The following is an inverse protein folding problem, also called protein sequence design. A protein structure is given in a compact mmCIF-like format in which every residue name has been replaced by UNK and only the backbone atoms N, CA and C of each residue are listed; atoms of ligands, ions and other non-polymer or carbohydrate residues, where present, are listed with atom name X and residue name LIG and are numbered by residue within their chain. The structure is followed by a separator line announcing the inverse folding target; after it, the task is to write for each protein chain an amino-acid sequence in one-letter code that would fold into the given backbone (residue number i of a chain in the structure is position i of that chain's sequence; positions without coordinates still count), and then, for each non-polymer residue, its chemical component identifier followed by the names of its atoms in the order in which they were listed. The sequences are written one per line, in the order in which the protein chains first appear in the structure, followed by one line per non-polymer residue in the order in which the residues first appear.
data_IF_630412506128
#
_entry.id   IF_630412506128
#
_cell.length_a   1.000
_cell.length_b   1.000
_cell.length_c   1.000
_cell.angle_alpha   90.00
_cell.angle_beta   90.00
_cell.angle_gamma   90.00
#
_symmetry.space_group_name_H-M   'P 1'
#
loop_
_entity.id
_entity.type
_entity.pdbx_description
1 polymer ?
#
# COMPACT_ATOMS: atom_id res chain seq x y z
N UNK A 1 -14.12 33.35 -7.33
CA UNK A 1 -15.06 31.81 -7.92
C UNK A 1 -14.44 30.37 -7.58
N UNK A 2 -14.28 29.22 -6.62
CA UNK A 2 -13.58 27.82 -6.46
C UNK A 2 -14.62 27.78 -7.39
N UNK A 3 -14.48 27.06 -8.76
CA UNK A 3 -15.05 25.89 -9.20
C UNK A 3 -14.94 24.65 -8.40
N UNK A 4 -15.86 24.00 -8.28
CA UNK A 4 -16.41 22.77 -7.52
C UNK A 4 -15.78 22.17 -8.38
N UNK A 5 -14.47 21.31 -8.19
CA UNK A 5 -13.77 19.92 -8.84
C UNK A 5 -15.04 18.87 -8.99
N UNK A 6 -15.49 18.85 -9.57
CA UNK A 6 -16.32 17.23 -9.74
C UNK A 6 -15.42 16.18 -9.14
N UNK A 7 -15.84 16.02 -8.18
CA UNK A 7 -14.94 14.75 -7.23
C UNK A 7 -15.83 13.86 -8.18
N UNK A 8 -15.41 13.57 -9.28
CA UNK A 8 -15.72 11.89 -9.49
C UNK A 8 -16.23 11.07 -8.50
N UNK A 9 -17.10 10.44 -7.55
CA UNK A 9 -17.57 9.50 -6.91
C UNK A 9 -16.91 8.72 -7.60
N UNK A 10 -15.82 7.85 -6.14
CA UNK A 10 -15.53 6.40 -6.65
C UNK A 10 -16.17 5.35 -6.75
N UNK A 11 -15.52 5.16 -8.57
CA UNK A 11 -15.86 4.17 -9.28
C UNK A 11 -15.96 2.77 -9.15
N UNK A 12 -16.08 2.30 -8.60
CA UNK A 12 -15.98 0.54 -8.19
C UNK A 12 -15.53 -0.16 -9.36
N UNK A 13 -16.87 -0.03 -10.00
CA UNK A 13 -16.82 -1.00 -11.63
C UNK A 13 -15.85 -0.97 -12.07
N UNK A 14 -15.26 0.43 -12.65
CA UNK A 14 -14.20 0.84 -13.35
C UNK A 14 -12.73 0.54 -12.31
N UNK A 15 -12.76 0.55 -10.82
CA UNK A 15 -11.26 -0.29 -9.98
C UNK A 15 -11.45 -1.68 -10.59
N UNK A 16 -12.82 -2.73 -10.49
CA UNK A 16 -12.46 -4.01 -10.89
C UNK A 16 -11.97 -4.20 -11.76
N UNK A 17 -12.43 -3.50 -12.76
CA UNK A 17 -11.99 -4.01 -14.40
C UNK A 17 -10.57 -3.65 -14.66
N UNK A 18 -10.29 -2.47 -14.07
CA UNK A 18 -8.39 -2.05 -13.93
C UNK A 18 -7.71 -3.05 -13.23
N UNK A 19 -8.56 -3.75 -12.04
CA UNK A 19 -7.67 -4.46 -11.61
C UNK A 19 -7.12 -5.95 -12.46
N UNK A 20 -8.54 -6.58 -12.42
CA UNK A 20 -8.67 -7.26 -13.92
C UNK A 20 -7.60 -7.36 -14.94
N UNK A 21 -7.47 -5.63 -15.65
CA UNK A 21 -7.03 -5.57 -16.83
C UNK A 21 -5.28 -5.24 -16.31
N UNK A 22 -4.84 -4.32 -15.96
CA UNK A 22 -3.49 -3.46 -15.57
C UNK A 22 -2.71 -4.59 -13.98
N UNK A 23 -3.81 -5.47 -12.91
CA UNK A 23 -3.45 -5.46 -11.60
C UNK A 23 -2.95 -4.93 -10.87
N UNK A 24 -3.73 -3.68 -10.95
CA UNK A 24 -3.57 -2.71 -9.88
C UNK A 24 -5.08 -1.65 -10.27
N UNK A 25 -5.50 -0.67 -9.55
CA UNK A 25 -6.07 0.66 -9.72
C UNK A 25 -5.82 1.18 -8.74
N UNK A 26 -6.37 2.75 -9.06
CA UNK A 26 -6.49 3.77 -7.80
C UNK A 26 -7.08 4.62 -7.31
N UNK A 27 -7.98 4.17 -6.19
CA UNK A 27 -8.70 4.97 -5.74
C UNK A 27 -8.31 6.45 -4.86
N UNK A 28 -9.29 7.45 -5.57
CA UNK A 28 -8.89 8.79 -5.17
C UNK A 28 -9.84 9.11 -4.25
N UNK A 29 -9.16 10.17 -3.34
CA UNK A 29 -10.30 11.05 -2.72
C UNK A 29 -10.78 10.30 -1.52
N UNK A 30 -10.00 9.20 -1.50
CA UNK A 30 -10.53 7.62 0.34
C UNK A 30 -10.43 7.99 1.51
N UNK A 31 -9.51 9.86 1.35
CA UNK A 31 -9.57 9.81 2.77
C UNK A 31 -9.49 11.30 2.48
N UNK A 32 -10.01 12.66 3.12
CA UNK A 32 -9.75 14.07 3.05
C UNK A 32 -8.69 14.25 3.32
N UNK A 33 -7.43 15.45 2.32
CA UNK A 33 -6.43 15.66 2.36
C UNK A 33 -5.79 15.88 4.02
N UNK A 34 -6.62 16.97 4.70
CA UNK A 34 -6.18 17.15 5.75
C UNK A 34 -5.99 16.20 6.69
N UNK A 35 -6.90 15.23 6.34
CA UNK A 35 -7.05 13.65 7.62
C UNK A 35 -5.46 13.01 7.22
N UNK A 36 -5.46 12.63 6.20
CA UNK A 36 -4.17 12.00 5.43
C UNK A 36 -3.13 12.76 6.12
N UNK A 37 -2.87 13.79 5.64
CA UNK A 37 -1.77 14.75 6.19
C UNK A 37 -1.43 14.65 8.24
N UNK A 38 -2.47 14.68 8.48
CA UNK A 38 -2.75 14.05 10.34
C UNK A 38 -2.31 13.04 10.44
N UNK A 39 -2.77 11.53 9.67
CA UNK A 39 -1.93 10.64 9.58
C UNK A 39 -0.56 10.55 9.51
N UNK A 40 -0.19 10.91 8.34
CA UNK A 40 1.11 11.16 8.41
C UNK A 40 1.94 11.60 9.19
N UNK A 41 1.78 12.30 9.81
CA UNK A 41 2.38 13.23 11.12
C UNK A 41 2.07 12.41 11.89
N UNK A 42 0.99 11.84 12.61
CA UNK A 42 1.20 10.80 13.61
C UNK A 42 2.13 10.05 13.23
N UNK A 43 2.08 9.18 12.42
CA UNK A 43 2.99 7.84 11.89
C UNK A 43 4.28 8.65 12.28
N UNK A 44 4.66 9.41 11.76
CA UNK A 44 6.17 9.81 11.99
C UNK A 44 6.40 10.40 13.35
N UNK A 45 5.86 10.56 13.93
CA UNK A 45 5.73 10.62 15.16
C UNK A 45 6.06 9.67 16.14
N UNK A 46 4.81 8.53 16.08
CA UNK A 46 5.33 7.46 16.19
C UNK A 46 6.38 6.56 16.06
N UNK A 47 7.07 6.57 14.95
CA UNK A 47 8.42 6.51 14.22
C UNK A 47 9.70 6.97 15.26
N UNK A 48 9.45 8.46 15.46
CA UNK A 48 9.86 9.08 16.29
C UNK A 48 10.34 8.91 17.78
N UNK A 49 9.17 8.32 18.28
CA UNK A 49 9.30 8.12 19.72
C UNK A 49 10.09 6.53 19.94
N UNK A 50 10.10 5.94 19.02
CA UNK A 50 10.76 4.19 18.49
C UNK A 50 12.40 4.67 18.50
N UNK A 51 12.61 5.76 18.06
CA UNK A 51 14.33 5.94 18.30
C UNK A 51 14.88 5.69 19.41
N UNK A 52 16.22 5.43 19.69
CA UNK A 52 16.60 5.31 20.92
C UNK A 52 17.39 6.49 20.93
N UNK A 53 17.50 7.35 22.26
CA UNK A 53 18.59 8.26 22.47
C UNK A 53 19.96 7.65 22.33
N UNK A 54 20.74 8.25 21.33
CA UNK A 54 21.67 8.65 20.72
C UNK A 54 22.14 7.57 19.52
N UNK A 55 21.20 7.42 19.03
CA UNK A 55 21.49 6.60 17.59
C UNK A 55 21.53 7.75 16.17
N UNK A 56 21.83 7.53 15.36
CA UNK A 56 22.08 8.19 14.03
C UNK A 56 20.93 7.70 13.43
N UNK A 57 19.96 8.69 13.54
CA UNK A 57 18.62 8.20 12.61
C UNK A 57 18.92 7.79 11.22
N UNK A 58 18.40 6.51 11.26
CA UNK A 58 18.50 5.99 10.05
C UNK A 58 17.21 7.40 8.99
N UNK A 59 17.92 7.26 7.27
CA UNK A 59 16.95 8.03 6.74
C UNK A 59 15.48 7.64 6.04
N UNK A 60 15.03 6.57 7.17
CA UNK A 60 14.42 5.87 6.60
C UNK A 60 13.28 5.19 8.15
N UNK A 61 12.19 5.39 7.95
CA UNK A 61 11.18 5.03 9.02
C UNK A 61 10.29 3.82 8.44
N UNK A 62 10.08 2.51 9.43
CA UNK A 62 9.59 1.39 9.15
C UNK A 62 8.70 1.38 10.13
N UNK A 63 7.29 1.10 10.91
CA UNK A 63 6.72 0.09 11.28
C UNK A 63 5.97 -1.40 10.69
N UNK A 64 6.38 -2.37 11.30
CA UNK A 64 6.43 -3.80 10.14
C UNK A 64 4.39 -4.30 10.90
N UNK A 65 4.08 -3.50 11.51
CA UNK A 65 2.58 -3.45 12.11
C UNK A 65 2.77 -2.16 13.01
N UNK A 66 1.73 -1.63 12.16
CA UNK A 66 1.20 -0.26 13.10
C UNK A 66 0.76 -0.63 14.86
N UNK A 67 -0.46 -1.63 14.42
CA UNK A 67 -0.98 -1.96 15.55
C UNK A 67 -0.38 -2.58 16.71
N UNK A 68 1.20 -3.04 15.85
CA UNK A 68 2.00 -3.70 17.85
C UNK A 68 2.73 -1.94 18.16
N UNK A 69 2.37 -0.88 17.82
CA UNK A 69 2.88 0.18 18.42
C UNK A 69 1.86 1.45 18.71
N UNK A 70 0.21 1.05 18.35
CA UNK A 70 -0.68 1.93 18.99
C UNK A 70 -1.89 0.94 19.76
N UNK A 71 -2.69 0.99 20.50
CA UNK A 71 -4.00 0.27 20.99
C UNK A 71 -5.07 1.81 19.75
N UNK A 72 -5.84 0.73 18.74
CA UNK A 72 -6.68 1.60 18.37
C UNK A 72 -7.82 1.73 19.23
N UNK A 73 -8.05 1.13 20.33
CA UNK A 73 -9.29 1.95 21.09
C UNK A 73 -8.61 3.04 22.04
N UNK A 74 -7.67 3.70 21.80
CA UNK A 74 -6.66 4.97 22.51
C UNK A 74 -6.38 5.60 20.96
N UNK A 75 -6.01 5.34 20.39
CA UNK A 75 -6.05 5.98 19.12
C UNK A 75 -6.43 5.31 17.49
N UNK A 76 -7.87 5.74 17.42
CA UNK A 76 -8.60 5.29 16.57
C UNK A 76 -8.03 6.16 14.48
N UNK A 77 -7.30 6.81 14.95
CA UNK A 77 -7.23 7.73 13.84
C UNK A 77 -7.17 6.46 12.57
N UNK A 78 -6.60 5.80 12.71
CA UNK A 78 -6.38 4.69 11.42
C UNK A 78 -7.26 3.32 11.05
N UNK A 79 -8.21 3.31 11.81
CA UNK A 79 -9.38 2.92 11.61
C UNK A 79 -9.85 2.69 10.64
N UNK A 80 -10.41 3.97 10.32
CA UNK A 80 -10.70 3.89 8.62
C UNK A 80 -10.18 3.80 7.30
N UNK A 81 -8.17 3.02 7.33
CA UNK A 81 -7.82 2.87 6.68
C UNK A 81 -8.11 1.09 6.73
N UNK A 82 -8.06 0.15 7.81
CA UNK A 82 -8.21 -1.07 7.24
C UNK A 82 -10.17 -1.29 7.71
N UNK A 83 -11.08 -0.53 7.30
CA UNK A 83 -12.29 -0.59 7.81
C UNK A 83 -13.06 -0.30 6.46
N UNK A 84 -12.10 0.21 5.57
CA UNK A 84 -12.68 1.18 4.28
C UNK A 84 -13.54 0.04 3.29
N UNK A 85 -15.06 0.50 3.13
CA UNK A 85 -15.72 -0.39 2.90
C UNK A 85 -15.53 -0.69 1.04
N UNK A 86 -15.16 0.63 0.50
CA UNK A 86 -14.50 0.15 -1.41
C UNK A 86 -13.41 -1.09 -1.02
N UNK A 87 -12.67 -0.62 -0.30
CA UNK A 87 -10.93 -1.72 -0.44
C UNK A 87 -11.82 -2.98 -0.13
N UNK A 88 -12.50 -3.56 1.27
CA UNK A 88 -13.08 -4.39 1.52
C UNK A 88 -13.98 -5.53 0.35
N UNK A 89 -14.54 -4.64 -0.27
CA UNK A 89 -15.68 -5.18 -1.57
C UNK A 89 -14.50 -5.43 -2.81
N UNK A 90 -13.33 -4.54 -2.94
CA UNK A 90 -12.42 -5.22 -3.88
C UNK A 90 -11.70 -6.45 -3.42
N UNK A 91 -11.04 -6.45 -2.19
CA UNK A 91 -10.27 -7.58 -1.77
C UNK A 91 -11.53 -9.01 -1.67
N UNK A 92 -13.18 -8.26 -0.79
CA UNK A 92 -13.77 -9.62 -1.05
C UNK A 92 -13.55 -10.51 -2.50
N UNK A 93 -14.27 -9.56 -3.49
CA UNK A 93 -14.43 -10.02 -5.37
C UNK A 93 -12.99 -11.02 -5.38
N UNK A 94 -11.80 -10.35 -5.14
CA UNK A 94 -10.61 -11.25 -5.87
C UNK A 94 -10.33 -12.46 -4.78
N UNK A 95 -10.35 -11.75 -3.54
CA UNK A 95 -9.91 -13.51 -2.69
C UNK A 95 -10.93 -13.98 -2.01
N UNK A 96 -12.04 -13.60 -2.36
CA UNK A 96 -13.62 -14.67 -1.74
C UNK A 96 -13.77 -14.13 -0.17
N UNK A 97 -14.51 -15.00 0.50
CA UNK A 97 -15.44 -14.67 1.90
C UNK A 97 -14.58 -14.62 2.79
N UNK A 98 -13.12 -15.01 2.83
CA UNK A 98 -12.39 -15.15 4.04
C UNK A 98 -10.59 -15.00 4.07
N UNK A 99 -10.41 -13.64 3.71
CA UNK A 99 -9.62 -12.81 3.27
C UNK A 99 -9.16 -12.38 5.19
N UNK A 100 -7.77 -11.97 5.59
CA UNK A 100 -7.44 -11.62 6.49
C UNK A 100 -6.13 -10.74 6.14
N UNK A 101 -6.46 -9.22 7.17
CA UNK A 101 -4.99 -8.86 7.49
C UNK A 101 -3.74 -8.94 7.76
N UNK A 102 -2.38 -9.54 6.48
CA UNK A 102 -1.79 -10.05 6.48
C UNK A 102 -0.60 -9.10 7.27
N UNK A 103 -0.77 -7.79 7.10
CA UNK A 103 0.23 -6.86 8.02
C UNK A 103 -0.08 -5.43 7.92
N UNK A 104 -0.12 -4.31 8.80
CA UNK A 104 -0.10 -3.00 8.84
C UNK A 104 0.98 -2.20 8.44
N UNK A 105 1.70 -2.24 7.55
CA UNK A 105 3.25 -1.92 7.37
C UNK A 105 3.25 -0.68 7.27
N UNK A 106 4.05 0.40 7.52
CA UNK A 106 4.25 1.92 7.46
C UNK A 106 6.15 2.21 6.78
N UNK A 107 6.01 2.73 5.57
CA UNK A 107 6.97 3.20 5.25
C UNK A 107 7.17 4.57 4.66
N UNK A 108 8.43 5.17 5.70
CA UNK A 108 8.78 6.70 5.51
C UNK A 108 10.06 6.11 5.23
N UNK A 109 10.32 7.13 3.82
CA UNK A 109 11.42 7.37 3.00
C UNK A 109 11.93 9.07 2.76
N UNK A 110 12.51 8.66 3.73
CA UNK A 110 13.50 10.44 3.55
C UNK A 110 14.45 10.70 2.15
N UNK A 111 14.71 12.13 1.92
CA UNK A 111 15.47 12.57 0.50
C UNK A 111 17.23 11.77 0.64
N UNK A 112 17.22 11.19 -0.26
CA UNK A 112 18.34 10.30 -0.39
C UNK A 112 18.18 8.87 -0.45
N UNK A 113 17.25 8.24 0.09
CA UNK A 113 16.85 7.00 0.37
C UNK A 113 16.74 5.81 -1.57
N UNK A 114 17.51 5.20 -1.54
CA UNK A 114 17.80 4.75 -3.15
C UNK A 114 15.89 3.89 -3.02
N UNK A 115 15.23 3.68 -4.70
CA UNK A 115 14.72 3.13 -4.99
C UNK A 115 14.96 1.13 -4.45
N UNK A 116 13.78 0.82 -4.61
CA UNK A 116 13.69 -0.53 -4.53
C UNK A 116 13.70 -0.97 -6.31
N UNK A 117 14.44 -1.99 -6.29
CA UNK A 117 14.09 -2.77 -8.01
C UNK A 117 12.60 -3.35 -7.98
N UNK A 118 12.22 -3.78 -9.49
CA UNK A 118 11.25 -4.00 -10.17
C UNK A 118 11.02 -5.45 -8.88
N UNK A 119 9.50 -5.64 -8.50
CA UNK A 119 9.68 -6.84 -7.97
C UNK A 119 7.81 -7.29 -7.93
N UNK A 120 7.20 -7.95 -7.35
CA UNK A 120 6.39 -8.58 -7.22
C UNK A 120 6.55 -9.01 -5.55
N UNK A 121 5.71 -8.53 -5.09
CA UNK A 121 5.56 -8.32 -3.46
C UNK A 121 5.46 -10.40 -3.13
N UNK A 122 5.84 -10.43 -2.24
CA UNK A 122 5.91 -11.74 -1.01
C UNK A 122 4.45 -12.00 -0.85
N UNK A 123 4.47 -13.76 -1.35
CA UNK A 123 5.25 -14.50 -1.29
C UNK A 123 5.69 -14.85 -2.63
N UNK A 124 5.00 -14.11 -3.79
CA UNK A 124 5.02 -14.79 -5.73
C UNK A 124 6.60 -14.95 -5.51
N UNK A 125 7.51 -13.68 -5.43
CA UNK A 125 8.44 -13.46 -5.90
C UNK A 125 9.74 -14.67 -5.08
N UNK A 126 9.39 -15.28 -3.37
CA UNK A 126 9.85 -16.25 -3.30
C UNK A 126 9.51 -17.62 -3.44
N UNK A 127 8.00 -17.86 -3.77
CA UNK A 127 8.16 -19.49 -4.70
C UNK A 127 8.72 -19.48 -6.03
N UNK A 128 9.02 -18.24 -6.52
CA UNK A 128 9.83 -18.71 -7.76
C UNK A 128 10.85 -18.89 -7.28
N UNK A 129 11.56 -17.86 -6.35
CA UNK A 129 13.07 -18.49 -5.92
C UNK A 129 13.22 -19.58 -5.10
N UNK A 130 12.28 -20.42 -5.06
CA UNK A 130 12.23 -21.50 -4.82
C UNK A 130 12.25 -22.93 -5.70
N UNK A 131 11.20 -22.43 -6.53
CA UNK A 131 11.70 -23.49 -7.93
C UNK A 131 9.55 -24.02 -7.19
N UNK A 132 9.36 -23.23 -6.49
CA UNK A 132 7.95 -24.19 -5.98
C UNK A 132 6.69 -23.41 -7.51
N UNK A 133 5.91 -24.36 -7.61
CA UNK A 133 4.90 -23.28 -8.52
C UNK A 133 4.28 -22.38 -8.08
N UNK A 134 4.66 -21.40 -8.71
CA UNK A 134 3.86 -20.19 -8.46
C UNK A 134 2.11 -20.08 -8.59
N UNK A 135 1.12 -19.50 -7.41
CA UNK A 135 0.13 -19.02 -8.21
C UNK A 135 -0.26 -18.31 -9.13
N UNK A 136 -1.21 -19.17 -10.31
CA UNK A 136 -1.44 -17.84 -11.69
C UNK A 136 -2.72 -18.19 -11.88
N UNK A 137 -3.86 -19.14 -10.98
CA UNK A 137 -5.34 -18.54 -11.66
C UNK A 137 -5.95 -17.96 -10.12
N UNK A 138 -5.54 -17.69 -9.38
CA UNK A 138 -6.04 -17.48 -8.17
C UNK A 138 -5.43 -16.44 -7.86
N UNK A 139 -5.98 -14.81 -7.41
CA UNK A 139 -5.65 -14.25 -6.44
C UNK A 139 -5.31 -14.19 -5.02
N UNK A 140 -3.28 -14.33 -4.45
CA UNK A 140 -3.17 -15.00 -3.61
C UNK A 140 -3.03 -13.87 -2.14
N UNK A 141 -3.22 -13.14 -2.41
CA UNK A 141 -2.74 -11.51 -1.84
C UNK A 141 -3.21 -10.29 -2.68
N UNK A 142 -3.52 -9.30 -1.98
CA UNK A 142 -3.70 -7.77 -2.25
C UNK A 142 -2.99 -6.94 -1.51
N UNK A 143 -2.19 -6.12 -1.97
CA UNK A 143 -2.14 -4.51 -1.37
C UNK A 143 -2.52 -3.47 -1.19
N UNK A 144 -3.06 -2.92 -0.48
CA UNK A 144 -3.46 -1.85 -0.39
C UNK A 144 -2.63 -0.87 0.03
N UNK A 145 -1.93 0.18 -0.94
CA UNK A 145 -1.40 1.28 -0.34
C UNK A 145 -1.67 2.82 -0.27
N UNK A 146 -2.07 3.20 1.09
CA UNK A 146 -2.46 4.50 1.48
C UNK A 146 -1.17 5.33 1.23
N UNK A 147 -1.83 6.84 0.51
CA UNK A 147 -0.95 7.57 0.55
C UNK A 147 -0.61 8.83 1.52
N UNK A 148 -0.50 8.78 2.38
CA UNK A 148 -0.54 10.05 3.59
C UNK A 148 0.17 11.28 3.14
N UNK A 149 1.17 10.94 2.03
CA UNK A 149 1.49 12.43 1.71
C UNK A 149 1.59 12.61 0.18
N UNK A 150 1.75 13.30 -0.38
CA UNK A 150 1.81 13.48 -1.76
C UNK A 150 2.99 12.57 -2.21
N UNK A 151 2.71 11.91 -3.63
CA UNK A 151 3.30 10.96 -4.01
C UNK A 151 3.48 11.61 -6.01
N UNK A 152 4.64 11.91 -6.02
CA UNK A 152 5.68 12.44 -7.21
C UNK A 152 6.57 12.10 -8.00
N UNK A 153 7.17 11.84 -8.75
CA UNK A 153 7.61 11.28 -9.63
C UNK A 153 9.27 11.65 -8.68
N UNK A 154 9.43 13.36 -8.45
CA UNK A 154 10.37 13.35 -7.86
C UNK A 154 10.68 12.56 -6.30
N UNK A 155 9.69 12.31 -5.85
CA UNK A 155 9.92 11.84 -4.52
C UNK A 155 9.73 10.17 -4.58
N UNK A 156 9.59 9.40 -5.61
CA UNK A 156 9.51 8.37 -5.88
C UNK A 156 8.49 7.93 -5.25
N UNK A 157 7.34 8.28 -6.19
CA UNK A 157 5.98 7.42 -5.84
C UNK A 157 6.09 6.00 -6.83
N UNK A 158 5.26 5.33 -5.80
CA UNK A 158 5.47 3.64 -6.65
C UNK A 158 5.41 3.33 -7.80
N UNK A 159 6.40 3.17 -8.76
CA UNK A 159 6.01 2.63 -9.95
C UNK A 159 5.14 1.18 -10.18
N UNK A 160 4.29 1.25 -10.99
CA UNK A 160 3.39 -0.49 -11.41
C UNK A 160 3.79 -0.49 -12.68
N UNK A 161 3.95 -1.60 -12.97
CA UNK A 161 4.42 -2.38 -14.37
C UNK A 161 2.72 -2.70 -14.96
N UNK A 162 1.67 -2.24 -15.57
CA UNK A 162 0.81 -2.86 -15.66
C UNK A 162 0.80 -4.08 -16.75
N UNK A 163 0.05 -4.49 -16.58
CA UNK A 163 -0.25 -6.45 -17.32
C UNK A 163 0.63 -7.37 -16.76
N UNK A 164 1.22 -6.63 -15.48
CA UNK A 164 2.89 -7.42 -15.50
C UNK A 164 2.44 -8.72 -14.36
N UNK A 165 1.07 -8.90 -13.56
CA UNK A 165 0.73 -10.19 -12.94
C UNK A 165 0.24 -11.15 -14.22
N UNK A 166 0.36 -11.03 -15.45
CA UNK A 166 0.19 -11.82 -16.60
C UNK A 166 1.32 -12.57 -16.73
N UNK A 167 2.44 -11.98 -16.89
CA UNK A 167 3.97 -12.72 -17.25
C UNK A 167 4.10 -13.73 -16.24
N UNK A 168 3.40 -14.31 -15.44
CA UNK A 168 4.05 -15.53 -15.43
C UNK A 168 5.15 -15.79 -14.07
N UNK A 169 6.05 -15.28 -14.34
CA UNK A 169 7.36 -15.32 -13.66
C UNK A 169 7.67 -13.94 -13.25
N UNK A 170 7.11 -13.85 -11.35
CA UNK A 170 7.11 -13.03 -10.72
C UNK A 170 9.13 -13.11 -10.17
N UNK A 171 9.22 -11.31 -10.23
CA UNK A 171 10.83 -11.43 -10.02
C UNK A 171 11.89 -11.93 -11.02
N UNK A 172 11.48 -12.53 -11.63
CA UNK A 172 12.78 -13.45 -12.66
C UNK A 172 13.21 -12.54 -13.76
N UNK A 173 13.42 -10.86 -13.48
CA UNK A 173 13.55 -9.90 -14.70
C UNK A 173 15.25 -10.07 -15.00
N UNK A 174 15.28 -10.23 -16.42
CA UNK A 174 16.53 -10.22 -16.81
C UNK A 174 17.19 -8.91 -16.56
N UNK A 175 18.26 -9.02 -15.68
CA UNK A 175 19.56 -7.81 -15.27
C UNK A 175 20.73 -7.86 -16.62
#
# INVERSE_FOLDING_TARGET
MMAALNREKTNIDQARVELDTYGYTILRDQIPRERALQMGSRLMEIMGEQNRVGEERPRWGHLPCLYNFIDPSEDDLFLPLITNPHIHNLVHEKLGDSYQLGGANVVWRQPGVESYGLHADVPLGWFAEQGLPVPQNITFTIQCAWMLTDFTYENGATLLLPNSHHMGIPNMWLD
#
